data_IF_554398694955
#
_entry.id   IF_554398694955
#
_cell.length_a   1.000
_cell.length_b   1.000
_cell.length_c   1.000
_cell.angle_alpha   90.00
_cell.angle_beta   90.00
_cell.angle_gamma   90.00
#
_symmetry.space_group_name_H-M   'P 1'
#
loop_
_entity.id
_entity.type
_entity.pdbx_description
1 polymer ?
#
# COMPACT_ATOMS: atom_id res chain seq x y z
N UNK A 1 12.00 13.28 -5.80
CA UNK A 1 12.40 11.53 -6.29
C UNK A 1 10.90 11.43 -6.54
N UNK A 2 11.41 10.70 -7.78
CA UNK A 2 10.09 9.54 -8.44
C UNK A 2 10.87 7.62 -7.88
N UNK A 3 10.07 7.13 -7.21
CA UNK A 3 10.22 5.61 -7.19
C UNK A 3 8.74 5.04 -8.10
N UNK A 4 9.17 4.54 -9.47
CA UNK A 4 8.09 4.30 -10.48
C UNK A 4 7.48 3.17 -9.88
N UNK A 5 8.16 2.02 -9.00
CA UNK A 5 7.37 0.68 -9.07
C UNK A 5 8.28 0.36 -7.53
N UNK A 6 7.25 0.14 -6.24
CA UNK A 6 7.80 -0.38 -5.10
C UNK A 6 8.09 -1.73 -4.88
N UNK A 7 6.71 -2.10 -6.12
CA UNK A 7 6.55 -3.92 -5.92
C UNK A 7 6.94 -4.34 -7.14
N UNK A 8 8.06 -4.82 -7.61
CA UNK A 8 8.41 -5.32 -8.97
C UNK A 8 7.88 -6.37 -8.96
N UNK A 9 8.04 -7.53 -8.34
CA UNK A 9 7.60 -8.81 -8.46
C UNK A 9 5.83 -8.85 -7.99
N UNK A 10 5.30 -7.93 -7.52
CA UNK A 10 3.74 -7.86 -7.68
C UNK A 10 3.36 -7.63 -8.79
N UNK A 11 4.27 -6.63 -9.87
CA UNK A 11 3.89 -6.23 -11.36
C UNK A 11 4.36 -7.41 -11.95
N UNK A 12 5.54 -8.05 -12.42
CA UNK A 12 5.67 -8.96 -12.83
C UNK A 12 4.79 -10.30 -12.88
N UNK A 13 4.47 -10.60 -11.72
CA UNK A 13 2.81 -11.48 -11.53
C UNK A 13 2.06 -11.29 -11.95
N UNK A 14 1.61 -10.08 -12.02
CA UNK A 14 0.78 -10.11 -12.49
C UNK A 14 0.48 -9.98 -14.06
N UNK A 15 1.70 -8.95 -14.71
CA UNK A 15 1.19 -9.46 -16.11
C UNK A 15 1.91 -10.13 -16.73
N UNK A 16 3.08 -11.08 -15.83
CA UNK A 16 3.54 -12.43 -16.85
C UNK A 16 3.60 -13.45 -16.25
N UNK A 17 2.39 -13.51 -15.20
CA UNK A 17 1.68 -15.00 -14.76
C UNK A 17 2.74 -15.29 -13.82
N UNK A 18 2.26 -16.49 -12.79
CA UNK A 18 2.89 -17.08 -11.71
C UNK A 18 4.37 -17.89 -12.16
N UNK A 19 5.11 -17.53 -13.42
CA UNK A 19 5.96 -17.86 -13.99
C UNK A 19 7.30 -17.13 -13.91
N UNK A 20 7.08 -15.36 -13.36
CA UNK A 20 7.60 -14.63 -13.20
C UNK A 20 8.30 -14.77 -11.50
N UNK A 21 7.70 -15.46 -10.86
CA UNK A 21 8.06 -15.55 -9.45
C UNK A 21 9.04 -16.47 -8.94
N UNK A 22 9.92 -17.20 -10.65
CA UNK A 22 10.77 -18.07 -10.53
C UNK A 22 10.77 -18.90 -9.63
N UNK A 23 11.57 -19.17 -7.91
CA UNK A 23 11.41 -20.57 -7.35
C UNK A 23 10.15 -20.54 -6.79
N UNK A 24 9.62 -19.45 -6.71
CA UNK A 24 8.08 -18.98 -5.76
C UNK A 24 6.92 -19.46 -6.64
N UNK A 25 6.65 -19.72 -8.01
CA UNK A 25 6.16 -20.03 -9.09
C UNK A 25 4.73 -21.26 -8.35
N UNK A 26 5.15 -22.04 -7.69
CA UNK A 26 4.43 -23.37 -7.60
C UNK A 26 3.36 -22.22 -6.24
N UNK A 27 3.89 -21.87 -5.40
CA UNK A 27 3.52 -21.09 -4.06
C UNK A 27 2.70 -20.06 -4.92
N UNK A 28 3.17 -19.31 -6.12
CA UNK A 28 1.80 -17.97 -6.94
C UNK A 28 1.10 -18.47 -7.20
N UNK A 29 0.87 -19.93 -7.91
CA UNK A 29 0.01 -20.49 -8.60
C UNK A 29 -0.94 -20.66 -7.90
N UNK A 30 -0.63 -21.62 -6.44
CA UNK A 30 -1.80 -21.99 -5.94
C UNK A 30 -2.53 -21.17 -5.18
N UNK A 31 -1.40 -19.93 -4.43
CA UNK A 31 -2.10 -18.82 -4.20
C UNK A 31 -3.42 -18.13 -4.95
N UNK A 32 -3.02 -17.70 -6.54
CA UNK A 32 -3.94 -17.49 -6.98
C UNK A 32 -5.12 -17.88 -7.75
N UNK A 33 -4.82 -19.10 -6.76
CA UNK A 33 -5.93 -20.19 -8.20
C UNK A 33 -5.55 -20.96 -9.60
N UNK A 34 -4.18 -20.07 -10.13
CA UNK A 34 -3.94 -20.05 -11.72
C UNK A 34 -3.85 -18.69 -12.02
N UNK A 35 -4.92 -18.10 -11.46
CA UNK A 35 -5.82 -16.21 -12.08
C UNK A 35 -4.47 -14.99 -10.98
N UNK A 36 -3.62 -14.69 -11.67
CA UNK A 36 -2.38 -13.67 -11.60
C UNK A 36 -2.90 -12.12 -11.63
N UNK A 37 -4.23 -11.83 -12.62
CA UNK A 37 -4.30 -10.50 -12.63
C UNK A 37 -4.57 -9.44 -11.87
N UNK A 38 -5.30 -9.95 -10.52
CA UNK A 38 -5.51 -8.96 -9.79
C UNK A 38 -4.01 -9.02 -8.56
N UNK A 39 -2.62 -10.19 -8.97
CA UNK A 39 -1.63 -9.93 -7.64
C UNK A 39 -0.87 -8.85 -7.43
N UNK A 40 -1.44 -8.46 -5.99
CA UNK A 40 -1.02 -7.11 -5.36
C UNK A 40 0.29 -6.99 -4.49
N UNK A 41 0.46 -8.52 -4.35
CA UNK A 41 1.06 -8.78 -3.35
C UNK A 41 2.84 -8.86 -3.62
N UNK A 42 3.81 -9.30 -2.90
CA UNK A 42 5.02 -9.35 -3.80
C UNK A 42 5.26 -11.07 -4.14
N UNK A 43 6.25 -11.13 -4.28
CA UNK A 43 6.00 -13.19 -4.78
C UNK A 43 5.92 -13.74 -3.43
N UNK A 44 6.53 -13.32 -2.32
CA UNK A 44 6.28 -13.85 -1.10
C UNK A 44 4.54 -14.23 -0.45
N UNK A 45 3.81 -13.58 -0.98
CA UNK A 45 2.29 -13.22 -1.05
C UNK A 45 2.09 -12.30 0.20
N UNK A 46 2.94 -11.18 0.50
CA UNK A 46 2.96 -10.19 0.94
C UNK A 46 2.62 -8.70 0.34
N UNK A 47 1.57 -8.17 0.78
CA UNK A 47 0.88 -6.88 0.77
C UNK A 47 1.44 -5.63 1.12
N UNK A 48 2.39 -5.05 0.54
CA UNK A 48 3.19 -4.16 0.88
C UNK A 48 2.54 -2.93 1.52
N UNK A 49 1.46 -2.64 1.02
CA UNK A 49 0.78 -1.49 1.88
C UNK A 49 -0.02 -2.20 2.83
N UNK A 50 0.18 -2.99 3.02
CA UNK A 50 -0.49 -3.36 4.53
C UNK A 50 0.58 -3.64 5.55
N UNK A 51 2.12 -3.98 5.12
CA UNK A 51 3.41 -4.22 5.93
C UNK A 51 3.78 -3.09 6.49
N UNK A 52 3.52 -1.78 6.48
CA UNK A 52 3.96 -1.37 7.26
C UNK A 52 3.81 -0.94 8.75
N UNK A 53 4.26 -0.21 10.03
CA UNK A 53 4.40 -0.03 10.76
C UNK A 53 3.58 1.39 11.37
N UNK A 54 2.05 1.09 11.26
CA UNK A 54 1.19 2.08 11.17
C UNK A 54 0.00 1.41 11.53
N UNK A 55 0.19 0.77 12.99
CA UNK A 55 -1.43 0.22 13.72
C UNK A 55 -1.25 -0.81 13.21
N UNK A 56 0.24 -1.35 12.89
CA UNK A 56 0.06 -3.17 12.61
C UNK A 56 -0.93 -3.88 13.52
N UNK A 57 -0.85 -3.96 14.46
CA UNK A 57 -1.59 -5.02 15.63
C UNK A 57 -2.88 -4.59 14.84
N UNK A 58 -3.44 -3.28 14.36
CA UNK A 58 -5.28 -3.65 14.21
C UNK A 58 -5.09 -3.92 13.01
N UNK A 59 -4.24 -3.93 11.67
CA UNK A 59 -3.99 -4.78 10.84
C UNK A 59 -4.25 -6.19 10.92
N UNK A 60 -3.59 -6.47 11.98
CA UNK A 60 -3.59 -8.58 12.01
C UNK A 60 -5.40 -8.62 12.83
N UNK A 61 -5.92 -7.39 13.32
CA UNK A 61 -7.36 -7.94 13.73
C UNK A 61 -8.20 -8.17 12.88
N UNK A 62 -7.95 -7.00 11.47
CA UNK A 62 -8.72 -6.69 10.50
C UNK A 62 -8.85 -7.94 9.46
N UNK A 63 -7.13 -8.34 9.37
CA UNK A 63 -6.97 -9.53 8.62
C UNK A 63 -7.78 -10.99 9.35
N UNK A 64 -7.81 -10.91 10.45
CA UNK A 64 -8.36 -12.31 11.44
C UNK A 64 -9.65 -12.19 11.12
N UNK A 65 -10.39 -10.30 11.11
CA UNK A 65 -11.67 -10.66 10.78
C UNK A 65 -11.97 -10.50 9.10
N UNK A 66 -11.68 -10.60 8.52
CA UNK A 66 -11.63 -10.61 7.00
C UNK A 66 -11.41 -12.05 6.62
N UNK A 67 -10.77 -12.76 7.63
CA UNK A 67 -10.71 -14.51 6.98
C UNK A 67 -8.98 -14.55 6.34
N UNK A 68 -8.27 -13.50 6.44
CA UNK A 68 -7.19 -13.27 5.35
C UNK A 68 -5.91 -13.95 6.88
N UNK A 69 -5.02 -14.96 6.96
CA UNK A 69 -4.32 -15.88 8.06
C UNK A 69 -3.18 -16.35 7.25
N UNK A 70 -3.10 -16.30 6.25
CA UNK A 70 -1.58 -16.74 5.32
C UNK A 70 -1.17 -16.13 4.26
N UNK A 71 -0.46 -16.03 3.62
CA UNK A 71 0.29 -15.53 2.72
C UNK A 71 -0.50 -15.09 1.03
N UNK A 72 -0.92 -14.34 0.83
CA UNK A 72 -1.52 -14.54 -0.48
C UNK A 72 -1.48 -13.58 -1.88
N UNK A 73 -2.85 -13.58 -2.83
CA UNK A 73 -2.67 -11.96 -3.13
C UNK A 73 -2.33 -11.40 -3.11
N UNK A 74 -3.28 -10.15 -2.10
CA UNK A 74 -3.92 -9.30 -1.67
C UNK A 74 -3.97 -9.52 -0.40
N UNK A 75 -3.60 -8.20 0.85
CA UNK A 75 -4.56 -7.60 1.88
C UNK A 75 -3.48 -8.62 2.89
N UNK A 76 -2.88 -9.39 3.07
CA UNK A 76 -1.99 -10.17 4.18
C UNK A 76 -0.45 -9.31 4.01
N UNK A 77 -0.53 -9.01 5.69
CA UNK A 77 0.81 -7.86 5.47
C UNK A 77 1.93 -8.41 6.43
N UNK A 78 1.88 -9.72 5.87
CA UNK A 78 3.06 -10.11 7.29
C UNK A 78 3.08 -10.59 8.40
N UNK A 79 3.95 -11.16 8.86
CA UNK A 79 4.17 -11.60 10.80
C UNK A 79 4.03 -10.47 11.51
N UNK A 80 5.35 -9.71 10.84
CA UNK A 80 6.10 -8.56 11.72
C UNK A 80 5.39 -7.06 10.33
N UNK A 81 5.82 -6.11 11.01
CA UNK A 81 5.45 -4.71 10.21
C UNK A 81 7.31 -5.16 9.42
N UNK A 82 7.09 -4.36 8.47
CA UNK A 82 9.19 -3.85 7.56
C UNK A 82 9.60 -5.49 7.70
N UNK A 83 8.63 -6.33 7.30
CA UNK A 83 9.16 -8.07 7.45
C UNK A 83 9.69 -7.94 5.71
N UNK A 84 9.45 -6.83 4.51
CA UNK A 84 9.75 -7.05 3.00
C UNK A 84 10.66 -6.32 3.06
N UNK A 85 11.82 -6.46 2.32
CA UNK A 85 12.68 -5.83 1.45
C UNK A 85 12.53 -4.71 1.22
N UNK A 86 11.53 -4.71 0.36
CA UNK A 86 10.90 -3.16 -0.25
C UNK A 86 10.35 -2.29 0.61
N UNK A 87 9.21 -2.80 1.67
CA UNK A 87 9.19 -1.88 2.90
C UNK A 87 10.56 -1.21 3.56
N UNK A 88 11.57 -2.06 3.60
CA UNK A 88 12.43 -1.10 4.49
C UNK A 88 13.19 -0.96 4.03
N UNK A 89 13.48 -0.82 2.57
CA UNK A 89 14.06 0.15 1.54
C UNK A 89 13.47 1.36 1.78
N UNK A 90 12.19 1.65 1.37
CA UNK A 90 11.48 2.97 1.23
C UNK A 90 11.36 3.46 2.93
N UNK A 91 11.39 2.87 4.20
CA UNK A 91 11.71 3.18 4.93
C UNK A 91 12.49 3.98 5.35
N UNK A 92 14.10 3.15 4.96
CA UNK A 92 15.34 3.22 4.87
C UNK A 92 15.56 4.90 4.40
N UNK A 93 14.89 4.77 2.97
CA UNK A 93 15.40 5.70 2.05
C UNK A 93 14.13 7.46 2.45
N UNK A 94 13.02 6.93 3.58
CA UNK A 94 12.59 7.72 4.07
C UNK A 94 13.22 8.60 5.25
N UNK A 95 14.06 7.99 6.02
CA UNK A 95 14.62 8.11 6.90
C UNK A 95 16.02 9.21 6.49
N UNK A 96 16.63 8.58 5.29
CA UNK A 96 17.62 9.12 5.14
C UNK A 96 17.64 10.40 4.71
N UNK A 97 16.67 10.37 3.30
CA UNK A 97 16.03 11.35 2.76
C UNK A 97 15.45 12.49 3.29
N UNK A 98 14.71 12.22 3.58
CA UNK A 98 13.46 12.96 5.03
C UNK A 98 12.65 13.81 4.26
N UNK A 99 11.92 13.55 2.94
CA UNK A 99 11.00 13.69 2.12
C UNK A 99 10.42 14.98 2.59
N UNK A 100 9.76 16.16 2.47
CA UNK A 100 8.83 16.97 2.98
C UNK A 100 7.27 16.35 2.85
N UNK A 101 7.30 15.88 1.86
CA UNK A 101 5.85 15.00 1.68
C UNK A 101 5.76 13.54 0.69
N UNK A 102 4.86 13.30 0.99
CA UNK A 102 5.05 11.76 0.27
C UNK A 102 3.92 11.60 -0.71
N UNK A 103 3.60 11.19 -1.65
CA UNK A 103 2.24 10.78 -2.75
C UNK A 103 2.36 9.36 -3.23
N UNK A 104 1.32 8.52 -2.77
CA UNK A 104 1.27 7.13 -3.14
C UNK A 104 -0.02 7.38 -4.33
N UNK A 105 0.59 6.60 -5.47
CA UNK A 105 -0.63 6.15 -6.30
C UNK A 105 -0.79 4.84 -6.80
N UNK A 106 -2.49 4.64 -6.34
CA UNK A 106 -2.67 3.37 -6.46
C UNK A 106 -3.96 3.47 -7.09
N UNK A 107 -4.77 2.60 -7.28
CA UNK A 107 -6.09 2.29 -7.84
C UNK A 107 -7.24 1.37 -7.36
N UNK A 108 -8.45 1.87 -6.92
CA UNK A 108 -8.54 2.98 -7.93
C UNK A 108 -9.93 3.55 -6.87
N UNK A 109 -10.15 4.72 -7.70
CA UNK A 109 -11.83 5.58 -6.87
C UNK A 109 -12.21 6.99 -7.20
N UNK A 110 -10.99 7.65 -7.85
CA UNK A 110 -11.07 9.15 -7.87
C UNK A 110 -10.61 9.27 -6.50
N UNK A 111 -10.23 9.09 -5.85
CA UNK A 111 -9.90 9.57 -4.10
C UNK A 111 -8.45 10.18 -3.84
N UNK A 112 -8.72 10.83 -2.48
CA UNK A 112 -7.78 11.25 -1.88
C UNK A 112 -7.29 11.41 -0.70
N UNK A 113 -6.92 10.01 0.07
CA UNK A 113 -6.50 9.95 1.74
C UNK A 113 -5.42 10.95 1.88
N UNK A 114 -5.54 11.80 2.83
CA UNK A 114 -4.62 12.50 3.24
C UNK A 114 -4.50 12.39 5.28
N UNK A 115 -5.48 11.51 6.11
CA UNK A 115 -5.28 11.75 7.19
C UNK A 115 -4.93 10.34 7.41
N UNK A 116 -4.16 10.32 8.79
CA UNK A 116 -3.98 9.02 9.30
C UNK A 116 -3.73 9.75 10.99
N UNK A 117 -4.34 9.11 11.98
CA UNK A 117 -4.23 9.17 13.80
C UNK A 117 -4.18 10.81 13.87
N UNK A 118 -3.47 11.02 14.85
CA UNK A 118 -3.46 12.48 15.64
C UNK A 118 -2.30 13.25 15.11
N UNK A 119 -1.44 12.78 14.33
CA UNK A 119 -0.32 13.24 14.19
C UNK A 119 -0.39 13.87 12.49
N UNK A 120 -1.33 13.81 11.67
CA UNK A 120 -1.40 14.08 10.34
C UNK A 120 -1.74 15.73 11.02
N UNK A 121 -0.91 16.56 9.94
CA UNK A 121 0.14 17.41 10.21
C UNK A 121 -1.24 18.61 9.89
N UNK A 122 -1.60 19.53 10.48
CA UNK A 122 -2.74 20.74 10.38
C UNK A 122 -2.81 21.30 8.73
N UNK A 123 -1.63 21.29 8.22
CA UNK A 123 -1.77 21.76 6.17
C UNK A 123 -1.58 20.52 5.75
N UNK A 124 -1.96 19.80 6.01
CA UNK A 124 -2.47 18.62 5.12
C UNK A 124 -3.39 18.84 4.74
N UNK A 125 -4.92 19.22 5.92
CA UNK A 125 -5.91 18.98 4.95
C UNK A 125 -6.19 20.29 3.40
N UNK A 126 -5.50 21.31 3.80
CA UNK A 126 -5.62 22.38 2.80
C UNK A 126 -4.95 22.26 1.76
N UNK A 127 -3.71 21.38 1.48
CA UNK A 127 -2.57 20.64 0.91
C UNK A 127 -3.55 19.76 -0.03
N UNK A 128 -4.70 19.02 0.70
CA UNK A 128 -5.89 18.02 -0.03
C UNK A 128 -6.97 18.95 -1.03
N UNK A 129 -7.02 19.64 0.00
CA UNK A 129 -8.16 20.75 -1.26
C UNK A 129 -7.70 21.19 -2.37
N UNK A 130 -6.68 21.67 -2.10
CA UNK A 130 -5.88 22.04 -3.44
C UNK A 130 -5.56 20.74 -4.34
N UNK A 131 -4.95 19.67 -3.86
CA UNK A 131 -4.79 18.70 -4.99
C UNK A 131 -6.27 18.34 -5.75
N UNK A 132 -6.93 17.91 -4.86
CA UNK A 132 -8.42 17.11 -4.98
C UNK A 132 -9.48 18.71 -5.98
N UNK A 133 -9.06 19.67 -5.75
CA UNK A 133 -9.93 20.81 -7.06
C UNK A 133 -8.84 20.66 -7.77
N UNK A 134 -7.62 20.30 -8.28
CA UNK A 134 -7.14 20.35 -9.35
C UNK A 134 -7.06 19.41 -10.17
N UNK A 135 -7.50 18.04 -9.34
CA UNK A 135 -7.42 16.80 -10.63
C UNK A 135 -9.25 16.08 -10.45
N UNK A 136 -9.83 16.93 -9.79
CA UNK A 136 -11.33 16.49 -10.10
C UNK A 136 -11.41 15.37 -8.69
N UNK A 137 -10.75 15.15 -7.72
CA UNK A 137 -11.38 14.07 -7.07
C UNK A 137 -11.70 14.48 -6.10
N UNK A 138 -12.08 13.02 -4.94
CA UNK A 138 -13.20 13.50 -3.87
C UNK A 138 -11.82 13.19 -2.59
N UNK A 139 -11.92 13.69 -1.37
CA UNK A 139 -11.31 14.04 -0.35
C UNK A 139 -12.24 12.24 0.40
N UNK A 140 -11.27 11.26 0.70
CA UNK A 140 -12.51 10.29 1.31
C UNK A 140 -11.42 10.19 2.40
N UNK A 141 -11.90 8.74 3.24
CA UNK A 141 -10.81 8.20 3.99
C UNK A 141 -11.15 6.27 3.92
N UNK A 142 -10.09 5.70 3.91
CA UNK A 142 -9.58 4.24 3.58
C UNK A 142 -10.81 3.33 4.98
N UNK A 143 -11.01 2.39 4.41
CA UNK A 143 -11.91 1.51 5.56
C UNK A 143 -11.64 0.40 5.21
N UNK A 144 -12.26 -0.17 6.21
CA UNK A 144 -11.56 -2.06 6.81
C UNK A 144 -9.95 -2.40 6.78
N UNK A 145 -9.74 -3.26 6.08
CA UNK A 145 -8.25 -3.42 6.26
C UNK A 145 -7.32 -2.49 5.43
N UNK A 146 -7.89 -1.68 4.62
CA UNK A 146 -6.99 -0.44 3.84
C UNK A 146 -6.36 0.71 4.63
N UNK A 147 -8.06 0.66 6.32
CA UNK A 147 -7.38 1.80 7.25
C UNK A 147 -6.36 1.88 8.07
N UNK A 148 -5.11 0.80 8.18
CA UNK A 148 -4.41 0.53 9.21
C UNK A 148 -2.98 -0.09 7.94
N UNK A 149 -1.46 -0.13 7.87
CA UNK A 149 -0.53 -0.52 7.72
C UNK A 149 -0.19 0.10 6.26
N UNK A 150 -0.69 0.81 6.11
CA UNK A 150 -0.31 1.76 4.63
C UNK A 150 0.58 2.53 4.99
N UNK A 151 1.68 3.08 3.50
CA UNK A 151 2.79 3.48 3.66
C UNK A 151 2.55 4.69 3.72
N UNK A 152 1.36 5.48 3.22
CA UNK A 152 0.73 7.10 3.71
C UNK A 152 0.70 7.17 5.38
N UNK A 153 0.21 6.41 6.14
CA UNK A 153 -0.45 5.85 7.33
C UNK A 153 1.13 6.01 8.31
N UNK A 154 2.18 4.98 7.93
CA UNK A 154 3.44 4.89 8.18
C UNK A 154 4.22 6.60 8.37
N UNK A 155 3.88 7.34 6.97
CA UNK A 155 4.77 8.44 6.79
C UNK A 155 4.38 9.49 7.77
N UNK A 156 3.09 9.50 7.61
CA UNK A 156 2.43 10.61 8.70
C UNK A 156 2.87 10.63 9.59
N UNK A 157 2.30 9.31 10.37
CA UNK A 157 2.59 8.80 11.78
C UNK A 157 4.23 9.05 12.40
N UNK A 158 5.20 8.38 11.62
CA UNK A 158 5.89 8.00 11.99
C UNK A 158 7.37 9.64 11.57
N UNK A 159 6.72 10.12 10.07
CA UNK A 159 7.83 11.22 9.75
C UNK A 159 6.82 12.46 10.08
N UNK A 160 5.58 12.41 10.77
CA UNK A 160 4.97 13.88 11.20
C UNK A 160 4.98 14.90 10.31
N UNK A 161 4.80 14.36 8.96
CA UNK A 161 4.59 15.17 7.84
C UNK A 161 3.54 14.92 6.36
N UNK A 162 2.89 15.64 5.47
CA UNK A 162 1.90 15.71 4.85
C UNK A 162 2.58 14.36 3.95
N UNK A 163 1.78 13.19 4.14
CA UNK A 163 1.40 12.21 3.24
C UNK A 163 0.19 12.00 2.87
N UNK A 164 0.12 11.65 1.04
CA UNK A 164 -1.52 11.34 0.60
C UNK A 164 -1.28 9.63 -0.29
N UNK A 165 -2.12 9.73 -0.23
CA UNK A 165 -2.66 8.58 -1.58
C UNK A 165 -3.50 8.92 -2.40
N UNK A 166 -3.17 8.81 -3.30
CA UNK A 166 -4.43 9.15 -4.67
C UNK A 166 -4.74 7.72 -5.52
N UNK A 167 -6.33 7.44 -5.48
CA UNK A 167 -6.35 6.44 -5.36
C UNK A 167 -7.07 6.59 -7.29
N UNK A 168 -6.52 6.57 -8.43
CA UNK A 168 -6.34 6.95 -9.69
C UNK A 168 -6.92 5.81 -10.39
N UNK A 169 -8.16 6.50 -11.06
CA UNK A 169 -8.82 6.30 -12.59
C UNK A 169 -9.96 5.06 -11.93
N UNK A 170 -11.41 5.44 -12.68
CA UNK A 170 -12.24 4.85 -12.73
C UNK A 170 -12.41 2.80 -13.53
N UNK A 171 -13.32 2.77 -12.79
CA UNK A 171 -13.91 1.45 -13.04
C UNK A 171 -13.57 0.19 -12.36
N UNK A 172 -13.59 -0.94 -13.07
CA UNK A 172 -12.48 -2.33 -12.13
C UNK A 172 -11.04 -2.15 -13.11
N UNK A 173 -9.75 -2.41 -12.35
CA UNK A 173 -8.80 -2.88 -12.27
C UNK A 173 -8.50 -3.64 -13.73
N UNK A 174 -7.54 -3.65 -14.72
CA UNK A 174 -7.66 -4.13 -15.53
C UNK A 174 -7.22 -5.53 -15.31
#
# INVERSE_FOLDING_TARGET
TLIPCLNPDGMEISLGGAGTAGHLQAFVEKASGGDTLHWQANARGIDLNHNFDAGFEQVKKLERAAGIDAPGPTRYGGHTPHSEPETRALVNFCAAFRPRTAYAFHSQGEEIYYRYGPHTPARSQLMAQVLASSCGYRLASPEGTASHGGFKDWFIDCMRRPGFTFEIGRGKNP
#
